data_IF_572640917287
#
_entry.id   IF_572640917287
#
_cell.length_a   1.000
_cell.length_b   1.000
_cell.length_c   1.000
_cell.angle_alpha   90.00
_cell.angle_beta   90.00
_cell.angle_gamma   90.00
#
_symmetry.space_group_name_H-M   'P 1'
#
loop_
_entity.id
_entity.type
_entity.pdbx_description
1 polymer ?
#
# COMPACT_ATOMS: atom_id res chain seq x y z
N UNK A 1 -2.24 10.28 -4.30
CA UNK A 1 -3.40 9.25 -5.09
C UNK A 1 -2.65 8.27 -4.02
N UNK A 2 -3.49 6.96 -3.64
CA UNK A 2 -3.03 5.95 -2.84
C UNK A 2 -3.30 4.63 -3.34
N UNK A 3 -2.67 4.09 -4.26
CA UNK A 3 -3.48 2.81 -4.54
C UNK A 3 -3.57 1.72 -3.60
N UNK A 4 -4.68 1.21 -3.31
CA UNK A 4 -5.28 0.42 -2.93
C UNK A 4 -5.95 -1.09 -3.85
N UNK A 5 -5.31 -2.05 -3.29
CA UNK A 5 -5.26 -3.18 -3.53
C UNK A 5 -5.72 -4.17 -2.36
N UNK A 6 -6.70 -4.48 -2.32
CA UNK A 6 -7.75 -5.60 -1.41
C UNK A 6 -7.61 -6.85 -1.81
N UNK A 7 -6.52 -7.41 -2.09
CA UNK A 7 -6.91 -9.01 -2.21
C UNK A 7 -7.72 -9.74 -1.46
N UNK A 8 -9.15 -9.98 -1.11
CA UNK A 8 -9.88 -10.88 -0.68
C UNK A 8 -9.16 -12.56 -1.10
N UNK A 9 -8.25 -12.82 -0.74
CA UNK A 9 -8.33 -14.57 -0.51
C UNK A 9 -9.65 -15.04 -0.21
N UNK A 10 -9.92 -15.61 -1.60
CA UNK A 10 -11.02 -16.36 -1.18
C UNK A 10 -10.96 -18.32 -0.62
N UNK A 11 -11.41 -18.90 -0.13
CA UNK A 11 -11.22 -19.68 0.52
C UNK A 11 -10.61 -20.65 -0.48
N UNK A 12 -9.68 -21.33 -0.42
CA UNK A 12 -9.59 -22.51 -0.87
C UNK A 12 -9.47 -23.37 0.08
N UNK A 13 -10.24 -24.32 0.03
CA UNK A 13 -10.92 -25.79 0.35
C UNK A 13 -9.50 -26.24 0.03
N UNK A 14 -8.42 -26.99 0.40
CA UNK A 14 -7.43 -27.66 -0.01
C UNK A 14 -7.09 -28.83 0.85
N UNK A 15 -7.16 -29.97 -0.51
CA UNK A 15 -7.36 -31.71 0.21
C UNK A 15 -6.23 -32.05 1.32
N UNK A 16 -6.90 -32.75 2.15
CA UNK A 16 -6.12 -32.93 3.25
C UNK A 16 -4.88 -34.10 2.88
N UNK A 17 -3.80 -33.16 2.47
CA UNK A 17 -2.64 -34.50 2.02
C UNK A 17 -1.63 -34.07 3.50
N UNK A 18 -1.68 -34.90 4.53
CA UNK A 18 -0.54 -34.62 5.75
C UNK A 18 0.65 -35.03 5.32
N UNK A 19 1.17 -34.03 5.35
CA UNK A 19 3.17 -34.19 5.96
C UNK A 19 3.32 -33.53 7.26
N UNK A 20 4.65 -34.73 7.51
CA UNK A 20 4.87 -34.17 8.95
C UNK A 20 6.07 -33.62 8.85
N UNK A 21 5.85 -32.49 9.97
CA UNK A 21 6.63 -31.49 11.11
C UNK A 21 7.74 -30.54 10.27
N UNK A 22 7.43 -29.42 10.69
CA UNK A 22 7.82 -28.10 10.57
C UNK A 22 7.47 -26.86 10.74
N UNK A 23 7.75 -26.40 12.00
CA UNK A 23 7.11 -24.81 12.27
C UNK A 23 7.26 -23.70 11.02
N UNK A 24 6.04 -23.91 10.33
CA UNK A 24 6.76 -22.87 9.10
C UNK A 24 5.70 -21.84 9.26
N UNK A 25 6.56 -20.74 9.28
CA UNK A 25 6.71 -19.32 9.31
C UNK A 25 4.96 -18.79 9.75
N UNK A 26 5.18 -17.52 10.14
CA UNK A 26 4.22 -16.63 10.96
C UNK A 26 3.50 -15.56 9.54
N UNK A 27 2.30 -16.35 9.49
CA UNK A 27 1.28 -15.06 8.67
C UNK A 27 0.07 -14.58 9.72
N UNK A 28 -0.13 -13.12 9.41
CA UNK A 28 -1.61 -12.86 10.01
C UNK A 28 -2.24 -13.16 8.90
N UNK A 29 -3.88 -12.87 9.90
CA UNK A 29 -4.87 -12.46 9.25
C UNK A 29 -4.77 -11.03 8.86
N UNK A 30 -5.78 -10.76 7.60
CA UNK A 30 -5.37 -9.11 6.75
C UNK A 30 -3.88 -8.60 6.36
N UNK A 31 -3.75 -8.31 5.69
CA UNK A 31 -2.84 -7.11 5.11
C UNK A 31 -3.09 -5.75 4.67
N UNK A 32 -2.15 -4.80 4.95
CA UNK A 32 -2.47 -3.25 4.42
C UNK A 32 -1.08 -3.06 4.42
N UNK A 33 -1.02 -2.77 2.66
CA UNK A 33 0.21 -1.94 1.84
C UNK A 33 -0.69 -0.69 1.45
N UNK A 34 0.92 0.04 1.01
CA UNK A 34 0.44 1.27 0.13
C UNK A 34 1.38 1.59 -0.73
N UNK A 35 1.49 2.56 -1.66
CA UNK A 35 2.54 3.08 -1.95
C UNK A 35 2.58 4.48 -2.14
N UNK A 36 3.42 5.47 -1.38
CA UNK A 36 3.37 7.07 -1.65
C UNK A 36 4.23 7.21 -2.85
N UNK A 37 3.75 8.22 -3.64
CA UNK A 37 3.70 8.66 -4.69
C UNK A 37 4.32 10.26 -4.72
N UNK A 38 5.28 10.70 -4.21
CA UNK A 38 5.81 12.37 -4.58
C UNK A 38 5.96 12.73 -6.14
N UNK A 39 5.28 14.10 -5.89
CA UNK A 39 4.89 14.76 -7.45
C UNK A 39 5.47 16.13 -7.52
N UNK A 40 5.76 17.01 -8.37
CA UNK A 40 6.24 18.18 -8.78
C UNK A 40 5.46 18.70 -9.95
N UNK A 41 4.12 19.13 -9.90
CA UNK A 41 3.16 19.49 -10.91
C UNK A 41 3.02 17.86 -11.58
N UNK A 42 3.58 18.06 -13.00
CA UNK A 42 2.84 16.43 -13.61
C UNK A 42 3.90 15.93 -13.79
N UNK A 43 5.02 15.88 -12.88
CA UNK A 43 6.31 15.14 -13.02
C UNK A 43 6.36 14.44 -11.73
N UNK A 44 6.57 12.96 -11.91
CA UNK A 44 6.17 12.12 -10.61
C UNK A 44 8.33 12.06 -10.13
N UNK A 45 8.77 12.57 -8.81
CA UNK A 45 9.95 12.44 -8.64
C UNK A 45 9.85 11.21 -7.21
N UNK A 46 9.23 10.56 -6.65
CA UNK A 46 9.75 9.64 -5.72
C UNK A 46 8.35 8.45 -5.75
N UNK A 47 8.99 7.05 -6.29
CA UNK A 47 8.04 6.53 -5.57
C UNK A 47 8.23 5.63 -4.33
N UNK A 48 7.59 5.57 -3.29
CA UNK A 48 8.16 4.67 -1.79
C UNK A 48 7.19 3.93 -1.74
N UNK A 49 7.22 2.34 -2.32
CA UNK A 49 6.70 1.38 -1.35
C UNK A 49 6.52 0.79 -0.04
N UNK A 50 5.60 0.23 0.55
CA UNK A 50 5.61 -0.09 1.98
C UNK A 50 6.24 -1.62 1.69
N UNK A 51 6.93 -1.61 2.82
CA UNK A 51 7.68 -2.57 2.94
C UNK A 51 7.78 -3.10 4.99
N UNK A 52 7.42 -4.36 5.22
CA UNK A 52 7.66 -4.31 6.80
C UNK A 52 7.62 -3.10 7.65
N UNK A 53 6.48 -1.95 7.68
CA UNK A 53 6.25 -0.71 8.09
C UNK A 53 7.14 0.58 7.65
N UNK A 54 8.25 -0.09 6.70
CA UNK A 54 9.24 0.85 6.62
C UNK A 54 8.95 1.26 4.96
N UNK A 55 9.76 2.35 4.20
CA UNK A 55 9.84 3.05 3.02
C UNK A 55 10.63 2.58 2.38
N UNK A 56 11.83 1.80 2.28
CA UNK A 56 13.38 2.13 1.74
C UNK A 56 13.27 1.51 0.67
N UNK A 57 12.50 0.73 0.06
CA UNK A 57 12.96 0.17 -1.58
C UNK A 57 12.07 1.43 -2.36
N UNK A 58 12.49 2.84 -2.30
CA UNK A 58 11.74 3.68 -3.02
C UNK A 58 12.56 4.13 -4.58
N UNK A 59 12.17 4.15 -5.62
CA UNK A 59 12.97 4.90 -6.66
C UNK A 59 12.41 6.13 -6.74
N UNK A 60 13.77 7.31 -7.48
CA UNK A 60 13.73 8.49 -7.92
C UNK A 60 13.42 8.45 -9.58
N UNK A 61 12.92 9.50 -9.90
CA UNK A 61 12.36 9.41 -11.40
C UNK A 61 12.61 8.44 -11.46
N UNK A 62 11.28 7.20 -11.40
CA UNK A 62 10.96 5.97 -11.83
C UNK A 62 10.42 6.12 -12.89
N UNK A 63 10.08 7.23 -13.67
CA UNK A 63 9.26 7.04 -14.44
C UNK A 63 9.48 7.62 -15.97
N UNK A 64 10.05 6.99 -16.59
CA UNK A 64 10.83 7.58 -18.43
C UNK A 64 9.31 8.42 -19.04
N UNK A 65 9.66 9.32 -19.43
CA UNK A 65 9.25 10.35 -20.96
C UNK A 65 7.47 10.77 -19.71
N UNK A 66 6.26 10.18 -20.74
CA UNK A 66 5.09 10.98 -20.66
C UNK A 66 4.35 10.03 -19.74
N UNK A 67 5.05 9.05 -19.15
CA UNK A 67 4.74 7.96 -18.06
C UNK A 67 4.05 8.15 -16.57
N UNK A 68 2.85 8.33 -16.40
CA UNK A 68 2.63 8.45 -14.81
C UNK A 68 2.25 7.68 -13.95
N UNK A 69 2.64 6.36 -14.58
CA UNK A 69 1.78 4.92 -13.55
C UNK A 69 3.10 3.98 -12.88
N UNK A 70 3.56 4.43 -11.98
CA UNK A 70 4.24 3.63 -11.42
C UNK A 70 4.09 2.08 -11.26
N UNK A 71 4.85 0.93 -11.47
CA UNK A 71 4.43 -0.45 -11.73
C UNK A 71 4.77 -1.03 -9.97
N UNK A 72 3.92 -1.52 -9.43
CA UNK A 72 4.42 -1.98 -7.78
C UNK A 72 4.15 -3.55 -8.13
N UNK A 73 4.87 -4.22 -7.43
CA UNK A 73 4.96 -5.83 -6.71
C UNK A 73 4.46 -5.94 -5.67
N UNK A 74 3.24 -6.73 -5.21
CA UNK A 74 3.25 -6.94 -3.91
C UNK A 74 3.87 -8.41 -3.88
N UNK A 75 4.29 -9.34 -3.29
CA UNK A 75 5.03 -10.12 -3.10
C UNK A 75 5.33 -10.69 -1.37
N UNK A 76 5.34 -12.07 -1.19
CA UNK A 76 6.10 -12.71 -0.48
C UNK A 76 7.38 -12.48 -0.20
N UNK A 77 7.80 -11.53 0.87
CA UNK A 77 9.43 -11.65 1.99
C UNK A 77 9.95 -12.34 2.58
N UNK A 78 11.11 -12.61 1.82
CA UNK A 78 11.68 -14.00 2.68
C UNK A 78 11.30 -15.28 3.26
N UNK A 79 9.86 -15.80 2.46
CA UNK A 79 9.01 -16.46 3.40
C UNK A 79 8.17 -16.55 4.68
N UNK A 80 7.79 -14.92 4.82
CA UNK A 80 7.62 -14.81 5.99
C UNK A 80 5.93 -13.81 5.68
N UNK A 81 6.26 -12.35 6.03
CA UNK A 81 4.84 -11.62 5.90
C UNK A 81 4.97 -10.57 4.01
N UNK A 82 4.42 -10.51 3.38
CA UNK A 82 3.79 -9.65 2.44
C UNK A 82 4.67 -8.36 2.26
N UNK A 83 5.28 -8.04 0.98
CA UNK A 83 5.06 -6.17 1.27
C UNK A 83 5.54 -6.08 -0.56
N UNK A 84 5.54 -4.60 -0.43
CA UNK A 84 5.33 -3.77 -1.95
C UNK A 84 6.79 -4.19 -1.85
N UNK A 85 7.03 -3.15 -3.46
CA UNK A 85 8.49 -2.98 -4.11
C UNK A 85 7.92 -2.46 -5.47
N UNK A 86 9.16 -1.53 -6.25
CA UNK A 86 9.33 -1.67 -7.24
C UNK A 86 9.41 -2.55 -8.40
N UNK A 87 8.88 -2.44 -9.68
CA UNK A 87 8.50 -3.61 -10.35
C UNK A 87 10.32 -3.46 -11.19
N UNK A 88 10.77 -4.65 -11.91
CA UNK A 88 12.31 -4.62 -11.97
C UNK A 88 12.25 -5.47 -13.43
N UNK A 89 13.53 -5.50 -14.53
CA UNK A 89 13.24 -6.42 -15.27
C UNK A 89 12.86 -7.98 -14.99
N UNK A 90 11.88 -8.32 -16.07
CA UNK A 90 11.46 -9.58 -15.74
C UNK A 90 10.55 -10.11 -14.66
N UNK A 91 9.53 -8.82 -14.30
CA UNK A 91 7.91 -8.96 -13.64
C UNK A 91 7.20 -8.98 -15.08
N UNK A 92 7.61 -8.42 -15.86
CA UNK A 92 6.30 -8.69 -17.33
C UNK A 92 5.58 -10.10 -17.40
N UNK A 93 6.71 -10.99 -16.88
CA UNK A 93 5.63 -12.49 -16.20
C UNK A 93 4.77 -12.07 -14.96
N UNK A 94 3.57 -11.91 -14.80
CA UNK A 94 2.62 -11.36 -13.79
C UNK A 94 1.64 -12.65 -13.44
N UNK A 95 2.15 -13.07 -12.06
CA UNK A 95 1.93 -14.01 -11.63
C UNK A 95 0.49 -13.88 -10.46
N UNK A 96 -0.18 -13.01 -11.12
CA UNK A 96 -2.15 -12.77 -11.04
C UNK A 96 -2.84 -13.84 -11.39
N UNK A 97 -4.18 -13.88 -10.99
CA UNK A 97 -5.49 -14.33 -11.70
C UNK A 97 -6.02 -13.67 -13.26
N UNK A 98 -5.26 -12.42 -13.83
CA UNK A 98 -5.51 -11.96 -14.96
C UNK A 98 -4.06 -12.10 -15.85
N UNK A 99 -3.20 -12.72 -15.01
CA UNK A 99 -2.00 -12.70 -15.78
C UNK A 99 -1.44 -11.24 -16.54
N UNK A 100 -2.03 -10.11 -16.14
CA UNK A 100 -2.09 -8.78 -16.40
C UNK A 100 -1.55 -7.99 -15.17
N UNK A 101 -0.94 -6.86 -15.61
CA UNK A 101 -0.89 -5.46 -14.53
C UNK A 101 -2.25 -5.16 -14.78
N UNK A 102 -2.93 -5.19 -13.20
CA UNK A 102 -3.81 -4.38 -12.87
C UNK A 102 -4.03 -3.07 -12.39
N UNK A 103 -4.70 -2.33 -12.67
CA UNK A 103 -5.12 -0.76 -12.16
C UNK A 103 -6.22 -0.85 -10.91
N UNK A 104 -6.39 -1.09 -9.75
CA UNK A 104 -7.56 -1.12 -9.39
C UNK A 104 -8.44 0.70 -9.31
N UNK A 105 -9.56 0.28 -8.73
CA UNK A 105 -10.53 1.35 -8.79
C UNK A 105 -10.07 1.99 -8.17
N UNK A 106 -10.10 3.66 -7.71
CA UNK A 106 -9.70 4.46 -6.55
C UNK A 106 -10.75 4.93 -5.79
N UNK A 107 -10.63 5.08 -4.20
CA UNK A 107 -11.70 6.11 -3.33
C UNK A 107 -10.70 6.68 -3.58
N UNK A 108 -10.99 8.07 -3.44
CA UNK A 108 -10.43 8.97 -3.03
C UNK A 108 -10.63 9.82 -1.26
N UNK A 109 -10.13 9.60 -0.54
CA UNK A 109 -10.29 9.81 0.73
C UNK A 109 -11.46 10.74 1.51
N UNK A 110 -11.68 11.35 0.56
CA UNK A 110 -13.00 12.55 0.91
C UNK A 110 -13.94 12.18 0.26
N UNK A 111 -13.66 10.74 -0.34
CA UNK A 111 -15.28 10.37 -1.42
C UNK A 111 -15.59 8.74 -1.10
N UNK A 112 -15.40 8.61 -0.13
CA UNK A 112 -15.35 7.07 0.70
C UNK A 112 -16.99 6.94 0.18
N UNK A 113 -17.55 6.26 -0.29
CA UNK A 113 -19.22 5.67 -0.04
C UNK A 113 -20.11 5.90 1.54
N UNK A 114 -21.11 6.55 1.16
CA UNK A 114 -21.59 5.99 2.67
C UNK A 114 -22.56 4.66 3.00
N UNK A 115 -22.81 4.39 3.87
CA UNK A 115 -23.63 3.56 4.64
C UNK A 115 -25.38 3.85 4.44
N UNK A 116 -26.35 3.28 3.89
CA UNK A 116 -28.04 3.79 4.35
C UNK A 116 -28.18 4.84 5.29
N UNK A 117 -27.55 4.64 6.39
CA UNK A 117 -27.69 6.03 7.52
C UNK A 117 -26.54 6.81 8.05
N UNK A 118 -26.08 7.11 6.16
CA UNK A 118 -25.16 8.35 5.91
C UNK A 118 -23.67 8.03 6.54
N UNK A 119 -23.37 7.07 7.15
CA UNK A 119 -22.23 6.73 8.08
C UNK A 119 -21.32 6.76 6.76
N UNK A 120 -20.13 6.62 6.44
CA UNK A 120 -19.32 6.79 5.68
C UNK A 120 -18.52 4.94 5.78
N UNK A 121 -18.19 4.69 4.63
CA UNK A 121 -17.85 3.10 5.14
C UNK A 121 -15.76 3.70 5.45
N UNK A 122 -15.63 4.62 5.29
CA UNK A 122 -14.02 5.13 6.08
C UNK A 122 -14.11 4.42 7.35
N UNK A 123 -15.41 5.07 8.01
CA UNK A 123 -15.26 5.94 9.47
C UNK A 123 -15.44 3.91 10.21
N UNK A 124 -16.47 3.40 9.33
CA UNK A 124 -16.43 1.86 9.61
C UNK A 124 -15.07 1.03 9.58
N UNK A 125 -13.88 1.17 8.33
CA UNK A 125 -12.96 0.61 8.55
C UNK A 125 -12.36 0.73 9.42
N UNK A 126 -12.10 2.25 9.91
CA UNK A 126 -11.15 2.53 11.10
C UNK A 126 -11.88 2.22 12.62
N UNK A 127 -12.60 2.15 12.41
CA UNK A 127 -13.58 1.59 14.05
C UNK A 127 -12.77 0.54 14.06
N UNK A 128 -12.92 -0.79 12.96
CA UNK A 128 -12.69 -1.89 13.44
C UNK A 128 -11.27 -2.26 14.09
N UNK A 129 -10.52 -1.47 13.30
CA UNK A 129 -8.83 -1.63 14.04
C UNK A 129 -8.42 -0.80 14.86
N UNK A 130 -7.57 -1.81 16.31
CA UNK A 130 -7.36 -1.30 17.12
C UNK A 130 -5.84 -0.56 16.86
N UNK A 131 -5.47 0.08 17.55
CA UNK A 131 -4.13 0.92 17.27
C UNK A 131 -3.02 0.17 17.22
N UNK A 132 -3.00 -1.06 18.03
CA UNK A 132 -1.97 -2.03 18.00
C UNK A 132 -1.94 -3.02 17.15
N UNK A 133 -3.02 -3.41 16.12
CA UNK A 133 -3.25 -4.59 15.15
C UNK A 133 -1.99 -4.83 14.21
N UNK A 134 -1.28 -5.61 14.20
CA UNK A 134 0.07 -6.17 13.67
C UNK A 134 -0.70 -5.86 12.26
N UNK A 135 -1.61 -5.50 11.55
CA UNK A 135 -1.75 -5.20 10.54
C UNK A 135 -2.92 -4.04 10.20
N UNK A 136 -2.43 -2.79 10.09
CA UNK A 136 -3.44 -1.53 10.10
C UNK A 136 -3.17 -1.02 8.89
N UNK A 137 -4.35 0.25 8.28
CA UNK A 137 -3.83 0.82 8.06
C UNK A 137 -3.63 2.06 8.00
N UNK A 138 -2.83 2.51 7.28
CA UNK A 138 -1.22 3.33 7.46
C UNK A 138 -1.55 4.69 7.63
N UNK A 139 -3.12 5.27 6.90
CA UNK A 139 -3.40 6.58 5.99
C UNK A 139 -4.49 7.45 6.71
N UNK A 140 -4.52 6.95 8.15
CA UNK A 140 -5.45 7.80 8.95
C UNK A 140 -4.81 9.00 9.90
N UNK A 141 -5.13 10.14 10.20
CA UNK A 141 -4.89 11.38 11.31
C UNK A 141 -4.65 10.61 12.40
N UNK A 142 -5.33 9.80 12.69
CA UNK A 142 -5.18 9.21 14.88
C UNK A 142 -3.65 9.17 14.86
N UNK A 143 -3.18 9.47 16.27
CA UNK A 143 -1.85 8.80 16.73
C UNK A 143 -0.45 9.94 15.65
N UNK A 144 -1.22 10.45 14.69
CA UNK A 144 0.10 11.09 13.76
C UNK A 144 0.11 10.31 12.80
N UNK A 145 -0.49 9.49 12.45
CA UNK A 145 -0.34 7.58 11.22
C UNK A 145 0.04 8.18 9.90
N UNK A 146 -0.11 9.38 9.48
CA UNK A 146 -0.46 9.61 8.07
C UNK A 146 0.83 10.70 7.81
N UNK A 147 0.53 11.26 8.84
CA UNK A 147 2.14 12.58 8.60
C UNK A 147 3.25 11.80 9.42
N UNK A 148 3.29 10.57 9.81
CA UNK A 148 4.48 10.11 10.43
C UNK A 148 4.84 8.78 8.99
N UNK A 149 4.18 8.69 8.57
CA UNK A 149 3.77 7.27 7.40
C UNK A 149 4.49 8.34 6.08
N UNK A 150 3.95 9.77 5.95
CA UNK A 150 4.44 10.57 4.77
C UNK A 150 5.87 11.13 5.54
N UNK A 151 6.23 11.25 6.39
CA UNK A 151 7.69 11.76 7.03
C UNK A 151 8.68 10.47 6.50
N UNK A 152 8.15 9.06 6.68
CA UNK A 152 9.41 7.76 6.58
C UNK A 152 9.28 8.01 4.80
N UNK A 153 8.42 7.74 4.41
CA UNK A 153 8.31 7.27 2.74
C UNK A 153 9.62 9.11 2.26
N UNK A 154 8.84 10.11 2.99
CA UNK A 154 10.21 11.02 2.09
C UNK A 154 11.25 10.59 2.96
N UNK A 155 11.89 10.82 3.77
CA UNK A 155 12.88 10.38 3.96
C UNK A 155 13.61 11.95 4.48
N UNK A 156 14.88 12.16 4.00
CA UNK A 156 15.71 13.62 3.38
C UNK A 156 15.28 14.12 2.17
N UNK A 157 14.29 13.34 1.35
CA UNK A 157 14.23 13.90 0.19
C UNK A 157 13.43 14.90 -0.17
N UNK A 158 13.10 15.72 0.58
CA UNK A 158 12.83 17.03 0.49
C UNK A 158 12.73 17.92 1.85
N UNK A 159 13.80 18.72 1.75
CA UNK A 159 13.92 19.88 2.76
C UNK A 159 12.60 20.75 2.93
N UNK A 160 11.61 20.89 1.74
CA UNK A 160 10.29 22.19 1.46
C UNK A 160 9.63 21.32 1.60
N UNK A 161 9.32 20.03 1.73
CA UNK A 161 7.96 19.15 2.10
C UNK A 161 7.72 18.81 3.26
N UNK A 162 6.73 19.92 4.18
CA UNK A 162 6.28 19.37 5.22
C UNK A 162 5.13 18.61 5.41
N UNK A 163 5.05 17.10 5.62
CA UNK A 163 4.29 16.41 5.66
C UNK A 163 2.78 16.41 6.89
N UNK A 164 3.14 18.16 7.79
CA UNK A 164 2.36 18.09 8.78
C UNK A 164 1.28 19.49 8.30
N UNK A 165 1.67 20.07 7.18
CA UNK A 165 0.64 20.93 6.77
C UNK A 165 0.23 20.24 5.14
N UNK A 166 -0.77 20.95 4.91
CA UNK A 166 -1.89 20.44 4.00
C UNK A 166 -1.54 21.98 2.55
N UNK A 167 -1.18 21.86 1.72
CA UNK A 167 -0.94 23.09 0.98
C UNK A 167 -2.60 23.39 0.32
N UNK A 168 -3.22 24.33 1.38
CA UNK A 168 -4.86 24.60 1.03
C UNK A 168 -4.95 25.71 -0.66
N UNK A 169 -4.00 26.29 -0.64
CA UNK A 169 -3.93 27.29 -1.79
C UNK A 169 -3.81 26.62 -3.32
N UNK A 170 -4.85 25.96 -3.43
CA UNK A 170 -5.06 25.87 -5.20
C UNK A 170 -6.45 26.14 -5.26
#
# INVERSE_FOLDING_TARGET
MVVLDATMGGTSTTSRRTRPSGVLSGGHTHDWENDIVFSRGDEVKKVAPSCHGGYGGFADSPLPGDDTHPKIVYHEDGGSTHCMRMAHEGNDDVENYTEDWVTSPLVGWSWWPTTDNSRAYRDLVYGKWPNDATAAPKFRDADYMYTNTLRKAAGDYYEDFDSSYDDIEW
#
